data_IF_979810695293
#
_entry.id   IF_979810695293
#
_cell.length_a   1.000
_cell.length_b   1.000
_cell.length_c   1.000
_cell.angle_alpha   90.00
_cell.angle_beta   90.00
_cell.angle_gamma   90.00
#
_symmetry.space_group_name_H-M   'P 1'
#
loop_
_entity.id
_entity.type
_entity.pdbx_description
1 polymer ?
#
# COMPACT_ATOMS: atom_id res chain seq x y z
N UNK A 1 23.65 -33.31 5.84
CA UNK A 1 21.84 -32.79 5.70
C UNK A 1 21.90 -31.77 5.43
N UNK A 2 21.82 -30.98 4.60
CA UNK A 2 21.46 -29.33 4.77
C UNK A 2 19.79 -28.97 5.04
N UNK A 3 19.77 -28.09 5.62
CA UNK A 3 18.47 -27.73 5.69
C UNK A 3 18.10 -26.45 5.93
N UNK A 4 17.06 -25.82 4.22
CA UNK A 4 17.41 -24.70 4.00
C UNK A 4 15.54 -24.23 3.62
N UNK A 5 15.78 -22.94 3.21
CA UNK A 5 14.07 -22.67 3.56
C UNK A 5 13.82 -22.43 1.95
N UNK A 6 12.51 -22.63 1.09
CA UNK A 6 12.20 -22.28 -0.50
C UNK A 6 12.39 -20.72 -0.10
N UNK A 7 12.66 -19.69 -0.91
CA UNK A 7 12.77 -18.64 -1.03
C UNK A 7 11.44 -18.42 -1.39
N UNK A 8 10.31 -19.22 -2.46
CA UNK A 8 9.11 -18.90 -2.89
C UNK A 8 8.07 -19.47 -2.38
N UNK A 9 8.17 -20.38 -1.74
CA UNK A 9 7.09 -20.54 -0.89
C UNK A 9 7.08 -21.10 0.97
N UNK A 10 8.12 -19.88 1.47
CA UNK A 10 8.78 -20.66 3.08
C UNK A 10 8.54 -22.39 3.48
N UNK A 11 8.84 -23.07 2.34
CA UNK A 11 8.54 -24.29 3.20
C UNK A 11 9.94 -24.31 3.50
N UNK A 12 9.87 -25.51 4.34
CA UNK A 12 11.65 -26.42 5.39
C UNK A 12 11.80 -27.06 4.61
N UNK A 13 13.26 -27.25 3.66
CA UNK A 13 13.03 -28.52 2.62
C UNK A 13 14.53 -28.91 3.35
N UNK A 14 14.45 -30.29 3.18
CA UNK A 14 16.20 -31.04 3.76
C UNK A 14 16.79 -31.55 2.25
N UNK A 15 17.93 -31.25 2.03
CA UNK A 15 18.71 -31.71 1.28
C UNK A 15 20.08 -32.38 1.11
N UNK A 16 20.39 -33.27 0.59
CA UNK A 16 21.68 -34.29 0.74
C UNK A 16 22.42 -33.33 0.45
N UNK A 17 23.78 -32.95 0.91
CA UNK A 17 25.11 -32.24 0.69
C UNK A 17 25.57 -32.64 -0.43
N UNK A 18 25.44 -33.75 -1.44
CA UNK A 18 26.00 -34.25 -2.43
C UNK A 18 24.56 -33.49 -3.84
N UNK A 19 23.98 -32.77 -3.08
CA UNK A 19 23.06 -32.02 -4.42
C UNK A 19 23.12 -30.58 -4.07
N UNK A 20 24.24 -29.69 -2.60
CA UNK A 20 24.62 -28.53 -2.17
C UNK A 20 25.32 -28.02 -4.07
N UNK A 21 24.61 -26.83 -3.96
CA UNK A 21 24.79 -25.63 -4.98
C UNK A 21 24.06 -26.07 -6.38
N UNK A 22 23.62 -27.23 -6.67
CA UNK A 22 22.48 -27.39 -7.58
C UNK A 22 21.36 -26.45 -7.32
N UNK A 23 20.54 -26.32 -8.29
CA UNK A 23 19.10 -25.56 -8.59
C UNK A 23 17.91 -26.86 -9.19
N UNK A 24 17.33 -27.06 -8.31
CA UNK A 24 16.24 -28.37 -8.31
C UNK A 24 15.13 -27.94 -7.91
N UNK A 25 13.46 -28.33 -8.61
CA UNK A 25 12.61 -27.78 -8.32
C UNK A 25 11.96 -28.24 -7.08
N UNK A 26 11.44 -27.17 -6.08
CA UNK A 26 10.82 -27.48 -4.85
C UNK A 26 9.42 -28.26 -5.22
N UNK A 27 9.44 -29.34 -4.05
CA UNK A 27 8.23 -30.93 -4.06
C UNK A 27 7.24 -29.56 -3.95
N UNK A 28 6.95 -28.62 -3.26
CA UNK A 28 5.75 -27.77 -2.65
C UNK A 28 5.63 -26.96 -3.89
N UNK A 29 6.15 -26.17 -4.33
CA UNK A 29 5.82 -25.18 -5.05
C UNK A 29 6.27 -25.67 -6.62
N UNK A 30 7.02 -26.15 -7.12
CA UNK A 30 7.46 -27.09 -8.04
C UNK A 30 8.28 -25.22 -8.73
N UNK A 31 8.60 -24.76 -8.08
CA UNK A 31 9.35 -23.49 -8.47
C UNK A 31 11.30 -23.71 -8.19
N UNK A 32 12.03 -23.58 -9.49
CA UNK A 32 13.51 -23.99 -9.34
C UNK A 32 13.80 -23.29 -7.90
N UNK A 33 14.62 -23.93 -7.27
CA UNK A 33 15.37 -23.50 -5.98
C UNK A 33 16.87 -23.82 -5.81
N UNK A 34 17.56 -22.95 -5.53
CA UNK A 34 19.20 -23.21 -5.73
C UNK A 34 19.70 -23.36 -3.83
N UNK A 35 20.31 -25.26 -3.64
CA UNK A 35 20.38 -25.69 -2.83
C UNK A 35 21.85 -24.95 -1.61
N UNK A 36 21.45 -24.38 -1.16
CA UNK A 36 22.93 -23.60 -0.47
C UNK A 36 24.34 -24.39 -0.20
N UNK A 37 25.60 -24.55 -0.65
CA UNK A 37 26.77 -24.85 -0.38
C UNK A 37 26.93 -24.08 0.70
N UNK A 38 27.37 -25.57 1.88
CA UNK A 38 28.06 -25.48 3.11
C UNK A 38 29.76 -24.86 2.65
N UNK A 39 29.33 -23.19 2.40
CA UNK A 39 30.92 -23.19 2.74
C UNK A 39 31.40 -22.99 3.69
N UNK A 40 32.47 -23.47 4.32
CA UNK A 40 33.11 -23.29 5.67
C UNK A 40 33.35 -21.85 6.62
N UNK A 41 32.91 -21.84 7.99
CA UNK A 41 33.34 -20.48 8.28
C UNK A 41 34.85 -19.98 8.67
N UNK A 42 34.09 -18.48 8.25
CA UNK A 42 35.65 -18.16 8.91
C UNK A 42 35.37 -16.97 9.93
N UNK A 43 35.64 -16.60 10.84
CA UNK A 43 35.30 -15.92 11.85
C UNK A 43 36.40 -14.49 11.58
N UNK A 44 35.17 -13.81 12.28
CA UNK A 44 36.14 -12.09 12.67
C UNK A 44 36.89 -11.90 13.06
N UNK A 45 38.25 -11.05 13.25
CA UNK A 45 38.89 -10.22 14.85
C UNK A 45 38.18 -9.14 14.74
N UNK A 46 38.22 -8.14 15.69
CA UNK A 46 37.57 -6.74 16.17
C UNK A 46 38.20 -5.89 16.43
N UNK A 47 37.96 -4.86 16.34
CA UNK A 47 38.71 -3.59 16.59
C UNK A 47 37.19 -3.17 17.79
N UNK A 48 37.18 -3.10 18.59
CA UNK A 48 36.52 -1.62 19.64
C UNK A 48 36.73 -0.30 19.55
N UNK A 49 35.78 0.59 19.06
CA UNK A 49 35.61 1.65 20.59
C UNK A 49 33.98 2.24 19.54
N UNK A 50 33.12 3.04 21.01
CA UNK A 50 32.40 3.81 20.66
C UNK A 50 30.89 3.41 20.30
N UNK A 51 30.07 2.45 20.83
CA UNK A 51 28.25 2.51 21.13
C UNK A 51 27.78 3.33 22.53
N UNK A 52 27.18 4.67 22.40
CA UNK A 52 25.77 3.78 22.27
C UNK A 52 24.33 4.43 21.15
N UNK A 53 23.50 3.49 21.43
CA UNK A 53 22.65 3.52 20.94
C UNK A 53 21.60 3.86 19.21
N UNK A 54 21.90 2.86 19.06
CA UNK A 54 20.61 2.10 17.90
C UNK A 54 20.39 2.88 16.72
N UNK A 55 20.38 2.23 15.99
CA UNK A 55 19.97 2.12 14.17
C UNK A 55 20.09 1.05 13.82
N UNK A 56 19.19 0.05 13.33
CA UNK A 56 19.14 -0.65 12.80
C UNK A 56 19.03 0.02 10.90
N UNK A 57 20.34 -0.20 10.06
CA UNK A 57 19.90 -0.54 8.65
C UNK A 57 18.83 -1.93 8.79
N UNK A 58 17.93 -1.80 8.42
CA UNK A 58 16.70 -2.47 7.72
C UNK A 58 17.50 -2.52 6.40
N UNK A 59 17.63 -4.13 5.55
CA UNK A 59 17.51 -4.70 4.47
C UNK A 59 17.47 -3.53 3.07
N UNK A 60 18.32 -3.50 2.96
CA UNK A 60 17.60 -2.70 1.44
C UNK A 60 16.80 -3.43 0.61
N UNK A 61 15.86 -3.29 0.65
CA UNK A 61 14.51 -4.00 -0.44
C UNK A 61 14.89 -3.36 -1.62
N UNK A 62 14.38 -4.13 -2.42
CA UNK A 62 14.89 -3.81 -4.03
C UNK A 62 14.32 -2.47 -4.36
N UNK A 63 15.03 -1.94 -4.66
CA UNK A 63 14.87 -0.03 -4.84
C UNK A 63 13.48 -0.23 -6.20
N UNK A 64 12.34 -0.09 -5.28
CA UNK A 64 11.00 0.47 -5.96
C UNK A 64 11.43 1.24 -6.54
N UNK A 65 10.60 2.15 -7.91
CA UNK A 65 10.69 3.60 -7.79
C UNK A 65 9.71 4.50 -6.80
N UNK A 66 10.37 5.46 -5.95
CA UNK A 66 9.84 5.11 -4.75
C UNK A 66 8.73 6.62 -5.43
N UNK A 67 7.85 6.42 -5.37
CA UNK A 67 6.27 6.93 -5.57
C UNK A 67 6.74 7.34 -3.80
N UNK A 68 7.22 9.02 -3.63
CA UNK A 68 6.60 9.87 -2.47
C UNK A 68 5.65 9.68 -1.53
N UNK A 69 5.04 8.44 -0.93
CA UNK A 69 3.78 8.48 -0.79
C UNK A 69 3.99 8.64 0.80
N UNK A 70 3.42 9.21 1.91
CA UNK A 70 4.15 9.35 3.50
C UNK A 70 3.98 8.19 4.03
N UNK A 71 4.96 8.67 4.71
CA UNK A 71 5.11 7.44 5.91
C UNK A 71 3.77 7.39 7.04
N UNK A 72 3.26 8.15 6.89
CA UNK A 72 1.83 8.08 7.48
C UNK A 72 0.79 9.16 6.65
N UNK A 73 -0.58 8.93 7.49
CA UNK A 73 -1.73 9.58 7.00
C UNK A 73 -1.52 10.79 7.38
N UNK A 74 -2.04 11.65 6.70
CA UNK A 74 -1.28 12.85 6.89
C UNK A 74 -2.74 13.23 7.18
N UNK A 75 -2.88 14.48 8.51
CA UNK A 75 -4.40 14.51 9.02
C UNK A 75 -4.84 15.65 8.22
N UNK A 76 -4.99 16.77 7.82
CA UNK A 76 -5.33 17.52 6.27
C UNK A 76 -5.61 16.68 5.12
N UNK A 77 -4.90 15.66 4.66
CA UNK A 77 -5.13 14.86 3.51
C UNK A 77 -6.45 14.33 3.92
N UNK A 78 -7.36 14.09 2.48
CA UNK A 78 -8.38 12.50 2.45
C UNK A 78 -7.83 11.66 2.09
N UNK A 79 -8.22 10.35 2.76
CA UNK A 79 -7.56 8.95 1.51
C UNK A 79 -9.08 8.25 1.32
N UNK A 80 -8.78 7.57 0.30
CA UNK A 80 -9.74 6.80 -0.25
C UNK A 80 -9.58 5.57 -0.54
N UNK A 81 -10.29 4.54 -0.71
CA UNK A 81 -9.88 3.33 -0.95
C UNK A 81 -10.76 2.70 -2.48
N UNK A 82 -10.59 2.22 -2.90
CA UNK A 82 -11.62 2.26 -3.89
C UNK A 82 -11.72 0.46 -4.63
N UNK A 83 -12.89 0.11 -4.68
CA UNK A 83 -12.22 -1.30 -5.32
C UNK A 83 -12.33 -1.04 -6.90
N UNK A 84 -13.43 -2.15 -7.59
CA UNK A 84 -13.54 -2.04 -9.16
C UNK A 84 -14.60 -1.13 -9.22
N UNK A 85 -15.80 -0.97 -7.96
CA UNK A 85 -16.72 -0.50 -8.38
C UNK A 85 -16.91 0.96 -8.34
N UNK A 86 -16.64 1.76 -7.15
CA UNK A 86 -16.36 2.18 -6.52
C UNK A 86 -15.54 2.65 -5.20
N UNK A 87 -16.04 3.74 -4.15
CA UNK A 87 -15.27 3.86 -3.11
C UNK A 87 -16.21 3.12 -1.74
N UNK A 88 -14.67 2.50 -1.90
CA UNK A 88 -14.93 0.84 -0.65
C UNK A 88 -14.83 1.46 0.61
N UNK A 89 -14.11 2.61 1.17
CA UNK A 89 -13.91 3.27 2.29
C UNK A 89 -12.96 4.44 1.99
N UNK A 90 -13.06 5.33 3.31
CA UNK A 90 -12.95 6.77 3.20
C UNK A 90 -11.76 7.29 4.53
N UNK A 91 -11.13 7.45 4.58
CA UNK A 91 -10.17 8.03 6.10
C UNK A 91 -10.48 9.57 6.15
N UNK A 92 -10.74 9.73 7.32
CA UNK A 92 -10.73 11.19 8.07
C UNK A 92 -9.58 11.46 9.35
N UNK A 93 -8.80 12.47 8.94
CA UNK A 93 -7.88 13.06 9.96
C UNK A 93 -9.14 13.51 10.95
N UNK A 94 -8.39 14.25 12.65
CA UNK A 94 -8.80 14.33 13.53
C UNK A 94 -9.56 12.90 14.40
N UNK A 95 -9.40 11.80 14.47
CA UNK A 95 -10.15 10.71 15.18
C UNK A 95 -10.81 10.05 14.77
N UNK A 96 -11.39 9.98 13.41
CA UNK A 96 -12.27 9.40 13.25
C UNK A 96 -11.42 7.81 12.13
N UNK A 97 -10.80 8.36 11.94
CA UNK A 97 -9.82 6.88 11.23
C UNK A 97 -10.62 6.32 9.93
N UNK A 98 -10.55 5.24 9.68
CA UNK A 98 -11.20 4.30 8.27
C UNK A 98 -12.53 4.33 8.73
N UNK A 99 -13.30 4.96 7.62
CA UNK A 99 -14.75 4.75 7.66
C UNK A 99 -15.08 3.82 6.37
N UNK A 100 -15.95 2.81 6.64
CA UNK A 100 -16.66 2.17 5.30
C UNK A 100 -17.60 2.46 4.82
N UNK A 101 -17.60 2.08 3.37
CA UNK A 101 -19.12 2.84 2.81
C UNK A 101 -20.06 1.81 3.13
N UNK A 102 -21.02 1.96 3.29
CA UNK A 102 -22.41 1.05 3.49
C UNK A 102 -23.18 1.81 3.01
N UNK A 103 -24.42 0.96 2.37
CA UNK A 103 -25.59 1.75 1.94
C UNK A 103 -26.46 2.87 2.77
N UNK A 104 -26.68 2.83 3.80
CA UNK A 104 -26.98 4.17 4.11
C UNK A 104 -25.97 4.90 4.86
N UNK A 105 -24.84 4.70 4.20
CA UNK A 105 -23.52 6.13 4.67
C UNK A 105 -22.35 5.34 4.95
N UNK A 106 -21.38 5.95 5.87
CA UNK A 106 -20.13 5.54 6.28
C UNK A 106 -20.53 5.19 8.13
N UNK A 107 -19.42 4.07 8.08
CA UNK A 107 -19.36 3.43 9.30
C UNK A 107 -17.86 3.34 9.83
N UNK A 108 -17.54 3.61 10.92
CA UNK A 108 -15.77 3.17 11.47
C UNK A 108 -15.79 1.52 11.03
N UNK A 109 -14.93 1.51 10.38
CA UNK A 109 -13.71 0.02 9.95
C UNK A 109 -13.69 -0.73 11.13
N UNK A 110 -13.38 0.45 12.29
CA UNK A 110 -13.15 -0.44 13.40
C UNK A 110 -14.02 -1.29 14.06
N UNK A 111 -15.01 -0.99 13.94
CA UNK A 111 -16.47 -1.62 14.35
C UNK A 111 -16.92 -2.51 12.98
N UNK A 112 -16.49 -2.60 11.90
CA UNK A 112 -16.77 -3.29 11.01
C UNK A 112 -16.02 -4.22 10.33
N UNK A 113 -14.52 -4.37 10.86
CA UNK A 113 -13.04 -5.16 10.78
C UNK A 113 -13.93 -6.69 9.71
N UNK A 114 -15.05 -7.30 10.68
CA UNK A 114 -14.98 -8.65 9.67
C UNK A 114 -15.57 -8.81 7.98
N UNK A 115 -16.25 -6.98 7.64
CA UNK A 115 -16.43 -7.07 6.55
C UNK A 115 -15.41 -6.61 5.39
N UNK A 116 -14.27 -6.92 6.19
CA UNK A 116 -12.41 -6.20 4.78
C UNK A 116 -12.67 -7.78 4.32
N UNK A 117 -12.70 -7.79 2.80
CA UNK A 117 -12.03 -8.67 1.94
C UNK A 117 -10.54 -8.97 2.19
N UNK A 118 -10.26 -10.05 2.24
CA UNK A 118 -8.73 -10.56 2.28
C UNK A 118 -7.95 -10.70 1.37
N UNK A 119 -8.95 -10.72 0.02
CA UNK A 119 -8.69 -10.37 -1.24
C UNK A 119 -9.17 -9.29 -2.14
N UNK A 120 -8.70 -8.85 -3.22
CA UNK A 120 -9.01 -7.57 -4.43
C UNK A 120 -8.27 -6.81 -4.86
N UNK A 121 -8.37 -6.36 -6.00
CA UNK A 121 -8.24 -5.31 -6.56
C UNK A 121 -8.75 -4.28 -5.90
N UNK A 122 -7.51 -3.13 -4.81
CA UNK A 122 -7.52 -2.14 -3.92
C UNK A 122 -6.60 -0.94 -4.49
N UNK A 123 -7.38 0.27 -4.58
CA UNK A 123 -6.72 1.38 -5.11
C UNK A 123 -6.48 2.43 -4.30
N UNK A 124 -5.85 2.50 -3.08
CA UNK A 124 -5.59 4.21 -2.57
C UNK A 124 -5.60 5.41 -3.43
N UNK A 125 -6.64 6.17 -3.15
CA UNK A 125 -6.25 7.26 -3.86
C UNK A 125 -6.03 8.65 -2.14
N UNK A 126 -4.83 9.49 -2.63
CA UNK A 126 -4.56 10.10 -1.60
C UNK A 126 -5.21 11.60 -2.36
N UNK A 127 -6.24 12.12 -1.67
CA UNK A 127 -6.03 13.65 -1.88
C UNK A 127 -5.40 14.45 -1.03
N UNK A 128 -4.78 15.39 -1.85
CA UNK A 128 -3.69 16.03 -1.19
C UNK A 128 -4.80 17.62 -0.98
N UNK A 129 -5.27 18.05 0.17
CA UNK A 129 -5.81 19.06 0.30
C UNK A 129 -4.87 20.49 1.21
N UNK A 130 -5.29 21.49 0.89
CA UNK A 130 -4.40 22.60 1.09
C UNK A 130 -5.23 23.52 1.86
N UNK A 131 -5.19 24.21 3.21
CA UNK A 131 -6.03 24.87 3.42
C UNK A 131 -5.71 26.87 2.81
N UNK A 132 -6.20 27.20 1.73
CA UNK A 132 -5.90 28.58 1.60
C UNK A 132 -7.57 30.01 2.09
N UNK A 133 -6.92 30.73 2.27
CA UNK A 133 -8.14 31.70 3.04
C UNK A 133 -8.80 31.04 3.66
N UNK A 134 -9.04 30.21 4.83
CA UNK A 134 -10.11 29.63 5.11
C UNK A 134 -10.52 28.55 4.65
N UNK A 135 -10.29 27.77 3.22
CA UNK A 135 -11.39 26.82 2.86
C UNK A 135 -9.95 25.75 2.25
N UNK A 136 -10.84 24.64 2.35
CA UNK A 136 -9.65 23.53 1.85
C UNK A 136 -10.29 23.42 0.33
N UNK A 137 -8.62 23.59 -0.58
CA UNK A 137 -8.96 23.33 -1.71
C UNK A 137 -8.01 21.88 -2.13
N UNK A 138 -8.59 21.14 -2.96
CA UNK A 138 -7.97 19.93 -3.54
C UNK A 138 -6.65 20.83 -4.42
N UNK A 139 -5.33 20.18 -4.01
CA UNK A 139 -4.19 20.46 -5.04
C UNK A 139 -4.22 19.51 -5.91
N UNK A 140 -3.86 18.10 -5.28
CA UNK A 140 -3.53 16.91 -6.03
C UNK A 140 -4.21 15.91 -5.85
N UNK A 141 -4.53 14.87 -6.91
CA UNK A 141 -4.91 13.83 -6.56
C UNK A 141 -3.96 12.53 -6.92
N UNK A 142 -3.91 11.59 -5.93
CA UNK A 142 -2.56 10.56 -6.63
C UNK A 142 -3.32 9.29 -6.30
N UNK A 143 -3.08 8.26 -7.25
CA UNK A 143 -3.45 6.66 -6.99
C UNK A 143 -2.07 6.01 -6.73
N UNK A 144 -2.44 5.01 -6.07
CA UNK A 144 -1.68 3.80 -5.84
C UNK A 144 -2.12 2.54 -5.66
N UNK A 145 -1.51 1.43 -6.18
CA UNK A 145 -2.01 0.36 -6.65
C UNK A 145 -1.81 -0.69 -4.89
N UNK A 146 -2.77 -1.02 -4.50
CA UNK A 146 -2.71 -1.79 -3.05
C UNK A 146 -2.41 -3.08 -3.93
N UNK A 147 -1.61 -4.10 -2.95
CA UNK A 147 -1.34 -5.67 -2.12
C UNK A 147 -2.99 -6.28 -3.04
N UNK A 148 -2.82 -7.02 -3.75
CA UNK A 148 -4.17 -7.50 -3.96
C UNK A 148 -4.51 -9.09 -2.70
N UNK A 149 -3.50 -9.10 -1.88
CA UNK A 149 -3.78 -9.46 -0.95
C UNK A 149 -3.27 -9.34 0.40
N UNK A 150 -4.68 -9.16 1.37
CA UNK A 150 -4.60 -8.94 2.91
C UNK A 150 -4.09 -7.27 3.04
N UNK A 151 -4.34 -6.42 2.29
CA UNK A 151 -4.18 -4.89 1.93
C UNK A 151 -5.55 -4.27 3.16
N UNK A 152 -6.14 -4.63 2.70
CA UNK A 152 -7.47 -3.72 3.90
C UNK A 152 -7.82 -4.33 5.47
N UNK A 153 -6.84 -5.98 5.48
CA UNK A 153 -7.07 -6.52 6.50
C UNK A 153 -5.53 -5.81 7.29
N UNK A 154 -4.80 -4.95 6.84
CA UNK A 154 -3.77 -4.68 7.82
C UNK A 154 -4.58 -3.11 8.52
N UNK A 155 -5.68 -2.63 8.21
CA UNK A 155 -6.01 -1.53 8.49
C UNK A 155 -6.58 -1.87 9.71
N UNK A 156 -7.02 -3.01 10.25
CA UNK A 156 -6.90 -3.51 11.55
C UNK A 156 -5.93 -3.11 12.80
N UNK A 157 -5.17 -3.51 12.41
CA UNK A 157 -3.55 -3.07 12.97
C UNK A 157 -3.42 -1.62 13.19
N UNK A 158 -3.82 -0.75 12.51
CA UNK A 158 -3.00 0.42 12.45
C UNK A 158 -3.96 1.37 10.95
N UNK A 159 -4.18 2.73 10.83
CA UNK A 159 -4.62 3.41 10.20
C UNK A 159 -3.76 3.62 8.79
N UNK A 160 -2.55 3.54 9.77
CA UNK A 160 -0.77 3.93 8.65
C UNK A 160 0.05 2.60 8.06
N UNK A 161 -1.32 1.58 8.28
CA UNK A 161 -0.85 0.23 8.06
C UNK A 161 -1.09 -0.02 6.07
N UNK A 162 -2.17 0.68 5.73
CA UNK A 162 -2.07 0.30 4.30
C UNK A 162 -1.25 1.20 3.65
N UNK A 163 -0.81 1.80 4.03
CA UNK A 163 0.42 3.04 3.54
C UNK A 163 1.37 1.14 2.87
N UNK A 164 2.03 0.87 3.58
CA UNK A 164 2.50 -0.50 3.62
C UNK A 164 2.16 -1.30 2.76
N UNK A 165 0.92 -1.72 2.24
CA UNK A 165 -0.09 -2.43 1.51
C UNK A 165 0.23 -1.93 -0.11
N UNK A 166 0.82 -0.63 -0.06
CA UNK A 166 1.15 -0.22 -1.38
C UNK A 166 2.06 -0.65 -2.48
N UNK A 167 1.80 -1.21 -3.48
CA UNK A 167 2.45 -1.88 -4.06
C UNK A 167 3.49 -1.17 -5.39
N UNK A 168 2.83 -0.23 -6.20
CA UNK A 168 3.01 0.61 -7.13
C UNK A 168 2.34 1.64 -7.01
N UNK A 169 2.61 2.54 -8.48
CA UNK A 169 1.48 3.61 -8.81
C UNK A 169 0.72 2.93 -9.25
N UNK A 170 -0.90 3.39 -8.89
CA UNK A 170 -2.45 2.93 -9.55
C UNK A 170 -3.13 3.76 -10.56
N UNK A 171 -3.87 2.94 -11.65
CA UNK A 171 -4.58 4.32 -12.14
C UNK A 171 -6.58 3.92 -11.83
N UNK A 172 -6.83 5.04 -12.40
CA UNK A 172 -8.29 4.92 -11.70
C UNK A 172 -8.94 4.67 -13.41
N UNK A 173 -10.58 3.23 -13.10
CA UNK A 173 -11.29 3.04 -13.92
C UNK A 173 -12.35 4.54 -14.15
N UNK A 174 -13.19 4.51 -14.96
CA UNK A 174 -14.48 5.45 -15.12
C UNK A 174 -15.28 5.37 -14.06
N UNK A 175 -15.63 4.25 -13.24
CA UNK A 175 -16.66 3.93 -12.09
C UNK A 175 -15.77 4.90 -11.03
N UNK A 176 -14.72 4.66 -10.90
CA UNK A 176 -13.84 5.22 -9.61
C UNK A 176 -13.92 6.37 -9.60
N UNK A 177 -13.72 7.02 -10.80
CA UNK A 177 -13.28 8.37 -10.67
C UNK A 177 -15.00 9.02 -10.76
N UNK A 178 -15.85 8.50 -11.23
CA UNK A 178 -17.18 8.58 -11.38
C UNK A 178 -17.60 8.94 -9.96
N UNK A 179 -17.15 7.58 -8.90
CA UNK A 179 -17.58 7.72 -7.46
C UNK A 179 -16.46 8.39 -6.39
N UNK A 180 -14.99 8.95 -7.20
CA UNK A 180 -14.79 10.17 -6.39
C UNK A 180 -15.18 11.73 -6.69
N UNK A 181 -15.64 11.51 -7.35
CA UNK A 181 -16.64 13.03 -7.83
C UNK A 181 -17.69 12.71 -6.86
N UNK A 182 -18.57 11.86 -7.11
CA UNK A 182 -19.47 11.92 -6.46
C UNK A 182 -19.33 12.26 -5.02
N UNK A 183 -18.06 11.22 -4.52
CA UNK A 183 -17.84 11.56 -2.99
C UNK A 183 -17.12 12.88 -2.17
N UNK A 184 -16.40 13.54 -3.44
CA UNK A 184 -16.02 14.74 -3.51
C UNK A 184 -17.38 15.85 -3.36
N UNK A 185 -18.13 15.60 -4.15
CA UNK A 185 -19.05 16.59 -4.25
C UNK A 185 -20.20 16.82 -3.44
N UNK A 186 -20.58 15.13 -2.43
CA UNK A 186 -21.72 15.17 -1.73
C UNK A 186 -20.68 15.52 -0.24
N UNK A 187 -19.41 15.23 0.39
CA UNK A 187 -19.21 15.28 1.88
C UNK A 187 -18.25 16.56 1.94
N UNK A 188 -17.36 17.34 1.04
CA UNK A 188 -16.94 18.37 0.84
C UNK A 188 -17.14 19.19 0.03
N UNK A 189 -18.40 20.00 -0.35
CA UNK A 189 -19.25 20.53 -0.77
C UNK A 189 -18.53 21.11 -2.24
N UNK A 190 -19.44 21.90 -3.15
CA UNK A 190 -18.69 22.26 -4.37
C UNK A 190 -17.90 23.37 -4.00
N UNK A 191 -17.16 23.65 -3.28
CA UNK A 191 -16.24 24.94 -2.87
C UNK A 191 -14.80 24.13 -2.86
N UNK A 192 -14.79 23.60 -2.35
CA UNK A 192 -13.07 22.34 -2.43
C UNK A 192 -12.25 22.37 -3.57
N UNK A 193 -13.52 22.43 -4.60
CA UNK A 193 -12.89 22.08 -6.28
C UNK A 193 -11.97 23.54 -7.26
N UNK A 194 -11.94 24.49 -6.37
CA UNK A 194 -10.74 25.58 -6.62
C UNK A 194 -11.06 25.80 -7.87
N UNK A 195 -10.21 26.41 -8.85
CA UNK A 195 -9.72 26.71 -9.85
C UNK A 195 -8.66 25.55 -9.78
N UNK A 196 -8.84 24.38 -9.63
CA UNK A 196 -7.66 23.45 -9.89
C UNK A 196 -8.51 22.43 -10.88
N UNK A 197 -8.70 23.04 -12.42
CA UNK A 197 -8.82 22.60 -13.75
C UNK A 197 -8.07 20.99 -14.04
N UNK A 198 -6.87 20.51 -13.45
CA UNK A 198 -6.14 19.08 -13.24
C UNK A 198 -6.63 17.87 -13.21
N UNK A 199 -7.32 18.59 -11.63
CA UNK A 199 -7.79 17.20 -11.07
C UNK A 199 -9.34 17.05 -11.62
N UNK A 200 -10.33 17.93 -11.53
CA UNK A 200 -11.58 18.46 -12.29
C UNK A 200 -11.28 17.57 -13.78
N UNK A 201 -10.38 17.99 -14.95
CA UNK A 201 -10.16 17.62 -15.82
C UNK A 201 -9.61 15.91 -15.98
N UNK A 202 -8.83 15.25 -14.81
CA UNK A 202 -8.28 13.97 -14.84
C UNK A 202 -9.56 12.73 -14.59
N UNK A 203 -10.46 13.85 -13.02
CA UNK A 203 -11.39 12.86 -12.91
C UNK A 203 -13.09 13.24 -14.40
N UNK A 204 -12.78 13.87 -15.11
CA UNK A 204 -13.59 13.82 -16.05
C UNK A 204 -13.65 13.38 -17.36
N UNK A 205 -12.31 12.92 -17.44
CA UNK A 205 -11.62 11.92 -18.62
C UNK A 205 -11.81 11.02 -18.77
N UNK A 206 -11.49 10.22 -20.11
CA UNK A 206 -11.76 9.15 -19.77
C UNK A 206 -10.05 8.58 -19.71
N UNK A 207 -9.25 9.09 -19.51
CA UNK A 207 -7.86 8.89 -19.38
C UNK A 207 -7.32 7.43 -18.34
N UNK A 208 -6.98 6.51 -18.43
CA UNK A 208 -7.15 4.87 -17.37
C UNK A 208 -5.79 4.74 -17.36
N UNK A 209 -4.72 5.70 -17.85
CA UNK A 209 -3.21 5.29 -17.39
C UNK A 209 -2.53 6.24 -16.79
N UNK A 210 -3.16 7.49 -16.78
CA UNK A 210 -2.30 8.50 -15.87
C UNK A 210 -2.26 8.24 -14.31
N UNK A 211 -1.10 8.47 -13.34
CA UNK A 211 -1.89 7.75 -11.99
C UNK A 211 -2.29 8.80 -11.14
N UNK A 212 -2.75 10.54 -11.36
CA UNK A 212 -3.30 11.19 -10.69
C UNK A 212 -3.18 12.37 -11.66
N UNK A 213 -2.88 13.59 -10.71
CA UNK A 213 -3.30 14.46 -11.35
C UNK A 213 -2.29 15.48 -10.63
N UNK A 214 -1.76 16.54 -10.78
CA UNK A 214 -0.85 17.44 -10.04
C UNK A 214 -1.94 18.55 -9.81
#
# INVERSE_FOLDING_TARGET
MIRFTCPHCGSRLDAKEEIAGQTRKCPKCRNPVTVPAAATRQVPEPSKDGSPAAVQPAAEAPVRPHLPHPARLVGHNRYLICDRTGVFAAWEGGGQGWLLRTDHGYTRLSLNADKLPSQGDFKLVELELSVEHQRPLLRALRVFQLAQRWALTSLVRGDDAILKAITGPGSLNRDQKAAIRQYLGQRMMREIWGDNRPVLEYLGNQDYHSPGAP
#
